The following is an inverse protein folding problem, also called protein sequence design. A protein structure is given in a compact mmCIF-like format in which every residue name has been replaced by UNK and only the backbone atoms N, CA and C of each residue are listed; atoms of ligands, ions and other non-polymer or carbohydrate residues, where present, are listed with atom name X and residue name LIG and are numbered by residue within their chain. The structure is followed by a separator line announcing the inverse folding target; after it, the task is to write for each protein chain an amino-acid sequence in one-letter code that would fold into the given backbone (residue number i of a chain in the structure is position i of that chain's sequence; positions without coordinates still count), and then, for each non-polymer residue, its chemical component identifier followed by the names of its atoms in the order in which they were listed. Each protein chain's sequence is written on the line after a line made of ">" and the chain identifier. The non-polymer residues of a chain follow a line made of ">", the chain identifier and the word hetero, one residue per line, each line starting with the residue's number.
data_IF_267593461150
#
_entry.id   IF_267593461150
#
_cell.length_a   1.000
_cell.length_b   1.000
_cell.length_c   1.000
_cell.angle_alpha   90.00
_cell.angle_beta   90.00
_cell.angle_gamma   90.00
#
_symmetry.space_group_name_H-M   'P 1'
#
loop_
_entity.id
_entity.type
_entity.pdbx_description
1 polymer ?
#
# COMPACT_ATOMS: atom_id res chain seq x y z
N UNK A 1 -18.22 -30.80 -9.50
CA UNK A 1 -17.33 -30.06 -9.68
C UNK A 1 -18.08 -29.19 -8.72
N UNK A 2 -17.51 -28.65 -7.70
CA UNK A 2 -17.88 -27.64 -6.87
C UNK A 2 -18.14 -26.19 -7.50
N UNK A 3 -19.37 -25.40 -7.90
CA UNK A 3 -19.03 -23.81 -8.00
C UNK A 3 -17.88 -23.61 -7.38
N UNK A 4 -17.03 -22.40 -8.84
CA UNK A 4 -15.68 -21.95 -7.84
C UNK A 4 -16.68 -20.46 -6.94
N UNK A 5 -16.12 -20.17 -6.00
CA UNK A 5 -16.69 -19.13 -5.07
C UNK A 5 -15.82 -18.13 -5.37
N UNK A 6 -16.85 -16.97 -5.98
CA UNK A 6 -16.58 -15.81 -6.42
C UNK A 6 -16.00 -15.30 -5.16
N UNK A 7 -14.36 -15.09 -4.63
CA UNK A 7 -13.63 -14.28 -4.20
C UNK A 7 -13.88 -12.83 -4.25
N UNK A 8 -13.91 -11.95 -3.43
CA UNK A 8 -14.05 -10.60 -3.11
C UNK A 8 -13.10 -10.29 -1.77
N UNK A 9 -12.41 -8.58 -2.23
CA UNK A 9 -11.54 -8.16 -1.56
C UNK A 9 -12.39 -7.49 -0.93
N UNK A 10 -12.77 -7.64 0.49
CA UNK A 10 -12.52 -7.22 1.57
C UNK A 10 -12.51 -5.43 1.55
N UNK A 11 -13.65 -4.79 2.19
CA UNK A 11 -13.30 -3.20 2.30
C UNK A 11 -13.77 -2.59 3.51
N UNK A 12 -12.51 -1.49 4.18
CA UNK A 12 -12.82 -0.98 5.08
C UNK A 12 -13.12 0.15 5.14
N UNK A 13 -14.09 0.99 6.25
CA UNK A 13 -13.73 2.44 5.98
C UNK A 13 -12.91 3.24 6.92
N UNK A 14 -11.74 4.07 5.96
CA UNK A 14 -10.88 4.48 7.54
C UNK A 14 -11.39 5.13 8.40
N UNK A 15 -12.64 5.65 8.14
CA UNK A 15 -13.57 6.50 9.57
C UNK A 15 -13.91 5.34 10.46
N UNK A 16 -14.23 4.33 10.42
CA UNK A 16 -14.79 3.04 11.32
C UNK A 16 -13.94 3.25 12.57
N UNK A 17 -14.20 2.73 13.59
CA UNK A 17 -13.76 3.29 14.73
C UNK A 17 -13.00 1.91 14.73
N UNK A 18 -12.96 0.83 14.30
CA UNK A 18 -12.41 -0.28 14.54
C UNK A 18 -11.28 -0.70 12.65
N UNK A 19 -11.43 0.28 12.19
CA UNK A 19 -10.27 0.29 10.79
C UNK A 19 -9.29 -0.47 11.21
N UNK A 20 -8.44 -0.34 12.18
CA UNK A 20 -7.10 -0.83 12.11
C UNK A 20 -6.82 -2.28 12.31
N UNK A 21 -7.88 -2.78 12.92
CA UNK A 21 -8.26 -4.00 13.79
C UNK A 21 -8.36 -4.91 12.89
N UNK A 22 -9.66 -4.13 11.65
CA UNK A 22 -10.32 -4.92 10.42
C UNK A 22 -9.14 -5.38 9.58
N UNK A 23 -8.42 -4.36 8.84
CA UNK A 23 -7.50 -3.42 7.72
C UNK A 23 -6.00 -4.91 8.25
N UNK A 24 -5.77 -5.23 9.36
CA UNK A 24 -4.93 -6.61 10.07
C UNK A 24 -5.24 -7.84 10.09
N UNK A 25 -6.49 -7.98 10.50
CA UNK A 25 -7.79 -9.25 10.35
C UNK A 25 -7.66 -9.66 8.81
N UNK A 26 -7.75 -8.50 8.03
CA UNK A 26 -7.81 -8.88 6.17
C UNK A 26 -6.82 -8.96 5.45
N UNK A 27 -5.62 -8.78 5.87
CA UNK A 27 -4.10 -8.75 5.28
C UNK A 27 -3.38 -10.31 6.45
N UNK A 28 -3.98 -11.01 7.04
CA UNK A 28 -3.00 -11.81 7.77
C UNK A 28 -3.75 -13.15 7.26
N UNK A 29 -5.09 -12.61 7.01
CA UNK A 29 -6.26 -13.52 6.27
C UNK A 29 -5.58 -14.19 4.89
N UNK A 30 -6.56 -12.72 3.71
CA UNK A 30 -6.36 -12.50 2.74
C UNK A 30 -5.03 -12.10 1.99
N UNK A 31 -4.25 -11.57 2.69
CA UNK A 31 -3.14 -11.08 1.88
C UNK A 31 -3.63 -9.42 1.46
N UNK A 32 -4.65 -9.46 1.28
CA UNK A 32 -5.08 -7.69 0.46
C UNK A 32 -6.62 -7.20 1.22
N UNK A 33 -6.97 -6.30 1.18
CA UNK A 33 -7.65 -5.20 1.85
C UNK A 33 -8.02 -3.76 0.82
N UNK A 34 -9.37 -3.66 1.02
CA UNK A 34 -9.21 -1.62 0.35
C UNK A 34 -9.99 -1.32 0.98
N UNK A 35 -8.92 -0.27 1.36
CA UNK A 35 -9.37 1.05 2.94
C UNK A 35 -10.05 2.17 1.67
N UNK A 36 -11.50 2.53 2.12
CA UNK A 36 -12.30 3.37 1.47
C UNK A 36 -12.55 4.57 2.65
N UNK A 37 -11.84 5.54 1.63
CA UNK A 37 -12.47 7.46 2.80
C UNK A 37 -11.68 7.81 3.31
N UNK A 38 -10.34 7.01 2.83
CA UNK A 38 -8.84 7.98 3.82
C UNK A 38 -8.02 8.98 3.18
N UNK A 39 -8.74 9.50 1.89
CA UNK A 39 -8.52 10.64 1.40
C UNK A 39 -9.59 11.89 0.52
N UNK A 40 -9.94 12.96 1.11
CA UNK A 40 -10.77 13.35 0.37
C UNK A 40 -10.59 13.63 -0.95
N UNK A 41 -12.02 13.93 -2.15
CA UNK A 41 -11.40 13.94 -3.40
C UNK A 41 -10.81 15.47 -4.07
N UNK A 42 -10.55 16.27 -3.10
CA UNK A 42 -9.76 17.52 -3.44
C UNK A 42 -8.55 17.37 -2.81
N UNK A 43 -7.86 16.18 -2.11
CA UNK A 43 -6.63 16.09 -1.69
C UNK A 43 -6.31 15.17 -3.07
N UNK A 44 -6.77 14.29 -3.73
CA UNK A 44 -6.39 13.16 -4.53
C UNK A 44 -6.58 14.28 -5.83
N UNK A 45 -7.30 15.21 -5.87
CA UNK A 45 -7.34 15.99 -7.43
C UNK A 45 -5.92 16.97 -7.10
N UNK A 46 -5.58 17.30 -6.12
CA UNK A 46 -4.08 18.36 -5.71
C UNK A 46 -3.14 16.77 -5.82
N UNK A 47 -2.83 15.62 -5.61
CA UNK A 47 -1.91 14.99 -5.98
C UNK A 47 -1.73 14.49 -7.70
N UNK A 48 -3.30 14.62 -8.30
CA UNK A 48 -3.12 14.61 -9.84
C UNK A 48 -2.62 15.79 -10.45
N UNK A 49 -2.55 16.98 -9.59
CA UNK A 49 -2.38 17.85 -10.18
C UNK A 49 -0.40 18.28 -10.38
N UNK A 50 -0.12 17.90 -9.05
CA UNK A 50 1.16 18.08 -8.68
C UNK A 50 1.76 16.69 -9.51
N UNK A 51 1.53 15.68 -9.47
CA UNK A 51 2.12 14.64 -10.11
C UNK A 51 2.05 14.36 -12.49
N UNK A 52 1.01 15.18 -12.43
CA UNK A 52 0.92 15.24 -13.55
C UNK A 52 2.10 15.89 -14.84
N UNK A 53 2.94 16.60 -14.74
CA UNK A 53 3.66 17.09 -15.32
C UNK A 53 4.91 15.95 -15.64
N UNK A 54 4.98 15.00 -14.13
CA UNK A 54 6.20 14.09 -14.17
C UNK A 54 5.75 13.24 -14.82
N UNK A 55 4.10 12.71 -15.11
CA UNK A 55 4.02 11.48 -16.17
C UNK A 55 4.01 12.18 -17.80
N UNK A 56 3.92 13.05 -17.96
CA UNK A 56 3.82 13.52 -19.47
C UNK A 56 5.00 13.69 -19.66
N UNK A 57 6.19 13.87 -18.77
CA UNK A 57 7.68 14.19 -18.97
C UNK A 57 8.18 12.73 -19.02
N UNK A 58 7.78 11.46 -18.57
CA UNK A 58 8.47 10.28 -18.55
C UNK A 58 8.68 9.43 -20.09
N UNK A 59 9.60 9.31 -19.95
CA UNK A 59 10.73 8.31 -20.45
C UNK A 59 10.61 6.53 -20.52
N UNK A 60 10.38 5.76 -21.15
CA UNK A 60 10.71 4.41 -21.41
C UNK A 60 11.91 3.72 -20.51
N UNK A 61 11.40 3.02 -20.03
CA UNK A 61 12.40 2.04 -19.03
C UNK A 61 13.68 1.69 -20.07
N UNK A 62 14.47 2.03 -19.77
CA UNK A 62 15.79 1.57 -20.74
C UNK A 62 16.36 0.00 -20.96
N UNK A 63 15.85 0.01 -19.50
CA UNK A 63 16.67 -1.60 -19.16
C UNK A 63 15.66 -2.71 -19.14
N UNK A 64 14.40 -2.36 -19.97
CA UNK A 64 13.40 -3.54 -20.49
C UNK A 64 12.85 -3.86 -19.37
N UNK A 65 12.63 -3.38 -17.87
CA UNK A 65 12.49 -4.37 -17.10
C UNK A 65 10.81 -4.14 -17.37
N UNK A 66 10.16 -3.02 -17.90
CA UNK A 66 8.83 -2.18 -17.33
C UNK A 66 8.53 -2.19 -18.93
N UNK A 67 7.09 -2.52 -19.29
CA UNK A 67 6.63 -2.37 -20.53
C UNK A 67 6.59 -1.09 -20.99
N UNK A 68 6.99 -0.45 -22.18
CA UNK A 68 6.78 1.34 -22.60
C UNK A 68 5.60 1.77 -22.47
N UNK A 69 4.57 1.04 -22.26
CA UNK A 69 2.93 1.46 -21.80
C UNK A 69 2.80 2.09 -20.28
N UNK A 70 4.26 1.54 -19.30
CA UNK A 70 4.10 1.80 -18.21
C UNK A 70 4.81 3.44 -17.76
N UNK A 71 3.93 4.33 -17.33
CA UNK A 71 4.46 5.55 -16.79
C UNK A 71 4.70 5.79 -15.34
N UNK A 72 5.94 6.50 -15.25
CA UNK A 72 6.34 6.47 -13.79
C UNK A 72 6.77 8.07 -13.25
N UNK A 73 6.22 8.18 -11.97
CA UNK A 73 6.38 9.69 -11.50
C UNK A 73 7.32 8.91 -9.98
N UNK A 74 8.75 9.48 -10.23
CA UNK A 74 9.55 8.72 -9.21
C UNK A 74 9.67 10.42 -7.99
N UNK A 75 10.27 9.74 -6.85
CA UNK A 75 10.65 10.91 -5.75
C UNK A 75 9.73 11.70 -5.90
N UNK A 76 8.27 11.12 -5.45
CA UNK A 76 7.01 11.98 -5.30
C UNK A 76 7.30 13.01 -3.91
N UNK A 77 7.77 12.57 -2.98
CA UNK A 77 8.13 13.28 -2.23
C UNK A 77 8.63 14.72 -1.98
N UNK A 78 9.58 14.75 -3.31
CA UNK A 78 9.87 16.06 -3.43
C UNK A 78 9.53 16.96 -4.06
N UNK A 79 8.67 16.34 -5.01
CA UNK A 79 7.18 16.82 -5.87
C UNK A 79 5.77 17.12 -4.90
N UNK A 80 5.63 16.74 -4.44
CA UNK A 80 4.08 16.78 -3.92
C UNK A 80 4.13 16.82 -2.18
N UNK A 81 3.58 17.71 -1.66
CA UNK A 81 2.88 17.77 -0.58
C UNK A 81 1.69 16.86 -0.30
N UNK A 82 1.24 16.81 -0.67
CA UNK A 82 -0.12 15.75 -1.11
C UNK A 82 0.16 14.32 -1.23
N UNK A 83 1.63 13.98 -1.31
CA UNK A 83 1.88 12.80 -1.30
C UNK A 83 2.39 12.29 -0.67
N UNK A 84 3.24 13.59 0.32
CA UNK A 84 3.52 13.51 1.53
C UNK A 84 2.42 13.27 3.00
N UNK A 85 1.55 13.81 2.83
CA UNK A 85 0.76 14.02 3.58
C UNK A 85 -0.23 12.32 3.52
N UNK A 86 -0.04 11.93 2.52
CA UNK A 86 -0.60 10.39 1.75
C UNK A 86 0.33 9.52 2.81
N UNK A 87 1.29 9.40 2.74
CA UNK A 87 2.59 8.41 3.54
C UNK A 87 2.34 8.52 4.88
N UNK A 88 2.01 10.11 5.58
CA UNK A 88 1.88 10.43 6.46
C UNK A 88 0.31 10.27 7.67
N UNK A 89 -0.40 9.39 6.69
CA UNK A 89 -1.47 8.78 7.05
C UNK A 89 -1.31 8.02 8.26
N UNK A 90 -2.02 8.73 9.56
CA UNK A 90 -2.33 7.96 10.54
C UNK A 90 -3.10 6.65 11.05
N UNK A 91 -3.54 6.38 10.31
CA UNK A 91 -4.35 4.42 10.00
C UNK A 91 -3.49 4.19 9.15
N UNK A 92 -1.98 4.79 7.87
CA UNK A 92 -1.26 3.55 7.95
C UNK A 92 -0.33 3.43 8.25
N UNK A 93 0.44 4.23 9.27
CA UNK A 93 1.71 4.21 10.24
C UNK A 93 1.10 3.45 10.98
N UNK A 94 0.19 3.54 11.66
CA UNK A 94 -0.41 2.51 12.90
C UNK A 94 -0.56 0.99 12.25
N UNK A 95 -1.04 0.84 10.96
CA UNK A 95 -0.93 -0.65 10.09
C UNK A 95 0.61 -0.80 9.84
N UNK A 96 1.21 0.31 9.60
CA UNK A 96 2.70 -0.16 9.38
C UNK A 96 3.41 -0.63 10.50
N UNK A 97 3.32 0.30 11.80
CA UNK A 97 3.43 -0.24 13.08
C UNK A 97 3.08 -1.79 13.30
N UNK A 98 1.94 -2.27 13.43
CA UNK A 98 1.51 -3.70 13.98
C UNK A 98 2.45 -4.38 12.58
N UNK A 99 2.29 -4.27 11.23
CA UNK A 99 2.80 -5.33 10.73
C UNK A 99 4.28 -5.26 10.29
N UNK A 100 5.16 -4.61 10.78
CA UNK A 100 6.43 -4.27 10.62
C UNK A 100 7.49 -4.36 11.60
N UNK A 101 6.92 -4.55 12.89
CA UNK A 101 7.24 -5.14 14.41
C UNK A 101 6.94 -6.71 14.25
N UNK A 102 6.22 -7.41 13.29
CA UNK A 102 6.39 -8.66 13.58
C UNK A 102 7.62 -9.59 14.07
N UNK A 103 7.68 -10.53 15.03
CA UNK A 103 9.06 -11.26 15.20
C UNK A 103 8.47 -12.83 14.62
N UNK A 104 9.71 -13.13 14.13
CA UNK A 104 9.08 -14.95 13.31
C UNK A 104 10.47 -15.44 13.89
N UNK A 105 10.06 -16.49 14.86
CA UNK A 105 11.50 -17.59 14.73
C UNK A 105 11.30 -19.09 14.20
N UNK A 106 12.35 -19.06 13.04
CA UNK A 106 12.36 -20.08 12.84
C UNK A 106 13.81 -20.94 13.06
N UNK A 107 13.25 -22.22 12.23
CA UNK A 107 14.71 -23.27 12.10
C UNK A 107 15.65 -22.95 10.86
N UNK A 108 17.57 -22.78 10.90
CA UNK A 108 18.30 -22.80 9.78
C UNK A 108 18.87 -24.42 10.39
N UNK A 109 18.23 -25.51 10.03
CA UNK A 109 18.77 -27.00 10.63
C UNK A 109 18.76 -26.41 12.56
N UNK A 110 19.77 -26.77 12.99
CA UNK A 110 19.48 -26.90 14.73
C UNK A 110 19.26 -25.03 14.94
N UNK A 111 20.25 -24.24 14.38
CA UNK A 111 20.33 -22.95 15.03
C UNK A 111 18.36 -22.07 14.77
N UNK A 112 18.26 -21.76 15.76
CA UNK A 112 17.11 -21.07 16.23
C UNK A 112 17.37 -19.87 15.66
N UNK A 113 16.49 -19.27 14.47
CA UNK A 113 16.72 -18.08 14.04
C UNK A 113 15.71 -16.83 13.92
N UNK A 114 15.61 -15.78 14.31
CA UNK A 114 14.80 -14.95 14.76
C UNK A 114 14.46 -13.77 13.07
N UNK A 115 14.15 -13.78 12.43
CA UNK A 115 13.39 -12.73 11.31
C UNK A 115 12.43 -11.75 12.29
N UNK A 116 12.83 -10.21 12.24
CA UNK A 116 11.96 -9.54 12.24
C UNK A 116 11.78 -8.73 11.05
N UNK A 117 10.23 -8.42 10.61
CA UNK A 117 10.14 -7.45 10.11
C UNK A 117 9.41 -5.95 9.86
#
# INVERSE_FOLDING_TARGET
>A
MLPATKVTVARVSATSPTAEFDIIKHIERDGVVIVTGMFSRDHIEQVKKDLAPYFDSDTPDQSGFFPTTTQRANHVFGISRACIDMCMHPLLLAVGDRLLTSTYHYYRGLEKCTAVS
#
